data_IF_568198808086
#
_entry.id   IF_568198808086
#
_cell.length_a   1.000
_cell.length_b   1.000
_cell.length_c   1.000
_cell.angle_alpha   90.00
_cell.angle_beta   90.00
_cell.angle_gamma   90.00
#
_symmetry.space_group_name_H-M   'P 1'
#
loop_
_entity.id
_entity.type
_entity.pdbx_description
1 polymer ?
#
# COMPACT_ATOMS: atom_id res chain seq x y z
N UNK A 1 -2.39 -12.64 5.78
CA UNK A 1 -0.91 -11.77 5.90
C UNK A 1 -1.81 -10.27 5.28
N UNK A 2 -1.99 -9.44 6.33
CA UNK A 2 -2.53 -8.18 5.98
C UNK A 2 -1.72 -7.28 5.26
N UNK A 3 -1.57 -6.97 3.74
CA UNK A 3 -0.92 -6.09 2.54
C UNK A 3 -2.04 -4.93 2.63
N UNK A 4 -1.08 -3.77 2.11
CA UNK A 4 -2.05 -2.41 2.01
C UNK A 4 -1.08 -2.15 1.02
N UNK A 5 -2.13 -1.26 0.28
CA UNK A 5 -1.75 -0.36 -1.09
C UNK A 5 -0.90 0.91 -0.33
N UNK A 6 0.35 0.99 -0.54
CA UNK A 6 1.21 2.07 -0.25
C UNK A 6 0.56 3.67 -0.93
N UNK A 7 -0.06 3.56 -2.13
CA UNK A 7 -0.61 4.28 -3.02
C UNK A 7 -1.60 5.29 -2.60
N UNK A 8 -2.33 4.20 -1.77
CA UNK A 8 -3.82 4.51 -1.22
C UNK A 8 -4.17 4.07 0.06
N UNK A 9 -3.56 3.41 0.56
CA UNK A 9 -3.78 3.04 1.84
C UNK A 9 -4.98 1.97 2.20
N UNK A 10 -5.19 1.54 1.45
CA UNK A 10 -6.31 0.61 1.29
C UNK A 10 -5.96 -1.06 1.14
N UNK A 11 -6.50 -1.42 2.14
CA UNK A 11 -6.24 -3.20 2.33
C UNK A 11 -6.12 -3.39 1.25
N UNK A 12 -5.28 -4.45 0.91
CA UNK A 12 -4.87 -5.17 -0.35
C UNK A 12 -6.13 -6.10 -0.84
N UNK A 13 -6.81 -6.72 0.09
CA UNK A 13 -7.84 -7.24 0.25
C UNK A 13 -9.19 -6.73 -0.85
N UNK A 14 -9.09 -5.41 -0.20
CA UNK A 14 -10.04 -4.71 -0.75
C UNK A 14 -9.70 -3.63 -1.96
N UNK A 15 -8.58 -3.23 -1.93
CA UNK A 15 -8.04 -2.77 -3.23
C UNK A 15 -8.08 -3.67 -4.72
N UNK A 16 -7.73 -4.95 -4.53
CA UNK A 16 -7.90 -6.08 -5.37
C UNK A 16 -7.19 -5.34 -6.45
N UNK A 17 -5.90 -6.65 -6.53
CA UNK A 17 -4.63 -6.40 -7.00
C UNK A 17 -4.62 -6.71 -8.08
N UNK A 18 -4.04 -6.43 -9.43
CA UNK A 18 -4.35 -7.74 -11.10
C UNK A 18 -2.83 -8.51 -11.09
N UNK A 19 -3.21 -9.51 -11.55
CA UNK A 19 -2.19 -10.20 -11.89
C UNK A 19 -0.83 -9.57 -11.79
N UNK A 20 -0.49 -8.50 -12.37
CA UNK A 20 0.85 -7.32 -12.58
C UNK A 20 1.18 -7.03 -11.00
N UNK A 21 -0.14 -7.12 -10.30
CA UNK A 21 0.57 -6.43 -8.58
C UNK A 21 -0.09 -4.90 -8.48
N UNK A 22 -0.91 -4.36 -9.07
CA UNK A 22 -1.13 -3.51 -9.08
C UNK A 22 -2.76 -2.97 -8.56
N UNK A 23 -2.92 -1.94 -8.04
CA UNK A 23 -3.76 -1.88 -7.03
C UNK A 23 -4.91 -1.23 -8.04
N UNK A 24 -6.20 -1.96 -7.86
CA UNK A 24 -7.12 -1.56 -9.08
C UNK A 24 -7.87 -0.15 -8.19
N UNK A 25 -7.85 0.21 -7.31
CA UNK A 25 -8.77 1.40 -6.62
C UNK A 25 -7.60 2.60 -6.90
N UNK A 26 -6.06 3.01 -7.23
CA UNK A 26 -5.26 3.92 -7.17
C UNK A 26 -4.24 3.22 -8.17
N UNK A 27 -3.92 2.63 -8.69
CA UNK A 27 -3.55 1.78 -9.58
C UNK A 27 -1.43 2.24 -9.57
N UNK A 28 -1.76 1.77 -8.37
CA UNK A 28 -0.32 1.99 -7.69
C UNK A 28 0.13 0.48 -7.63
N UNK A 29 1.64 0.44 -7.68
CA UNK A 29 1.96 -1.46 -7.78
C UNK A 29 3.09 -1.49 -6.77
N UNK A 30 2.40 -0.51 -5.40
CA UNK A 30 3.38 -0.52 -4.26
C UNK A 30 2.84 -1.19 -2.93
N UNK A 31 2.45 -2.08 -3.25
CA UNK A 31 2.18 -3.41 -1.78
C UNK A 31 3.36 -3.33 -0.88
N UNK A 32 2.81 -3.32 0.72
CA UNK A 32 3.60 -3.33 1.48
C UNK A 32 2.63 -4.09 2.69
N UNK A 33 3.00 -4.59 3.68
CA UNK A 33 2.66 -5.20 5.30
C UNK A 33 2.08 -3.93 5.97
N UNK A 34 0.91 -3.99 6.82
CA UNK A 34 -0.17 -2.89 7.08
C UNK A 34 1.46 -2.61 8.38
N UNK A 35 1.92 -3.35 8.74
CA UNK A 35 3.26 -2.56 9.61
C UNK A 35 4.30 -1.77 9.29
N UNK A 36 4.16 -2.24 7.70
CA UNK A 36 5.09 -1.17 6.71
C UNK A 36 5.01 -0.41 5.99
N UNK A 37 3.71 -0.01 6.12
CA UNK A 37 2.92 0.90 5.45
C UNK A 37 2.03 2.01 6.71
N UNK A 38 2.37 1.39 7.70
CA UNK A 38 2.13 2.55 9.21
C UNK A 38 3.67 3.28 8.92
N UNK A 39 4.44 2.29 9.13
CA UNK A 39 6.26 2.98 9.73
C UNK A 39 6.57 3.90 8.22
N UNK A 40 5.89 3.51 6.89
CA UNK A 40 6.45 4.61 5.86
C UNK A 40 5.81 5.84 6.15
N UNK A 41 4.26 5.63 6.18
CA UNK A 41 3.47 7.07 6.76
C UNK A 41 3.91 7.64 8.12
N UNK A 42 4.45 6.98 8.90
CA UNK A 42 4.81 8.05 10.44
C UNK A 42 6.59 7.72 9.73
N UNK A 43 7.37 7.14 9.09
CA UNK A 43 8.96 7.42 8.91
C UNK A 43 8.77 8.18 7.55
N UNK A 44 7.57 8.54 6.63
CA UNK A 44 7.90 9.39 5.61
C UNK A 44 7.73 10.85 6.21
N UNK A 45 6.97 10.92 7.25
CA UNK A 45 7.39 12.29 7.41
C UNK A 45 8.76 12.86 8.03
N UNK A 46 9.97 12.34 7.72
CA UNK A 46 11.38 12.57 7.05
C UNK A 46 11.78 12.80 5.56
N UNK A 47 11.59 12.87 4.83
CA UNK A 47 12.17 14.14 4.68
C UNK A 47 12.01 15.48 3.32
N UNK A 48 11.49 16.81 4.00
CA UNK A 48 11.63 17.62 3.24
C UNK A 48 10.89 19.14 4.36
#
# INVERSE_FOLDING_TARGET
>A
MDMVCLGCGSDASLCGFDTVGYCLNCGSGMIAAAEEYEQKKLGGATEK
#
